data_IF_682873536403
#
_entry.id   IF_682873536403
#
_cell.length_a   1.000
_cell.length_b   1.000
_cell.length_c   1.000
_cell.angle_alpha   90.00
_cell.angle_beta   90.00
_cell.angle_gamma   90.00
#
_symmetry.space_group_name_H-M   'P 1'
#
loop_
_entity.id
_entity.type
_entity.pdbx_description
1 polymer ?
#
# COMPACT_ATOMS: atom_id res chain seq x y z
N UNK A 1 23.57 21.57 2.19
CA UNK A 1 23.33 19.72 1.39
C UNK A 1 22.56 19.04 2.28
N UNK A 2 21.66 19.02 1.71
CA UNK A 2 20.99 17.63 2.01
C UNK A 2 21.35 16.52 0.70
N UNK A 3 21.47 15.37 2.02
CA UNK A 3 21.88 13.97 1.71
C UNK A 3 21.17 13.47 0.95
N UNK A 4 20.93 12.93 -0.46
CA UNK A 4 20.06 11.80 -0.95
C UNK A 4 19.76 10.48 -0.19
N UNK A 5 18.57 10.11 -0.65
CA UNK A 5 18.27 8.98 0.04
C UNK A 5 18.76 7.94 -0.76
N UNK A 6 19.46 6.98 -0.54
CA UNK A 6 20.01 6.22 -1.45
C UNK A 6 19.51 4.70 -1.15
N UNK A 7 18.98 3.94 -2.23
CA UNK A 7 17.93 2.51 -2.34
C UNK A 7 18.72 1.31 -2.92
N UNK A 8 19.47 0.54 -1.88
CA UNK A 8 20.12 -0.66 -2.79
C UNK A 8 18.72 -1.78 -3.52
N UNK A 9 19.28 -1.41 -4.93
CA UNK A 9 18.61 -2.68 -6.00
C UNK A 9 19.43 -3.53 -6.29
N UNK A 10 18.36 -4.41 -6.63
CA UNK A 10 19.43 -5.68 -7.37
C UNK A 10 19.22 -5.47 -8.84
N UNK A 11 19.81 -6.07 -9.51
CA UNK A 11 19.46 -6.47 -10.88
C UNK A 11 18.25 -6.52 -11.72
N UNK A 12 18.09 -5.08 -12.28
CA UNK A 12 16.94 -4.81 -12.74
C UNK A 12 17.08 -4.58 -14.23
N UNK A 13 15.89 -5.13 -15.13
CA UNK A 13 16.34 -5.19 -16.98
C UNK A 13 15.99 -4.08 -16.97
N UNK A 14 16.25 -2.95 -18.05
CA UNK A 14 15.69 -1.58 -18.77
C UNK A 14 15.83 -0.62 -17.39
N UNK A 15 16.79 -0.46 -16.68
CA UNK A 15 16.71 -0.04 -14.78
C UNK A 15 16.63 1.25 -15.46
N UNK A 16 17.10 2.14 -16.54
CA UNK A 16 17.07 3.43 -16.90
C UNK A 16 15.94 3.52 -17.17
N UNK A 17 15.28 3.12 -18.17
CA UNK A 17 13.82 3.54 -18.33
C UNK A 17 13.02 3.03 -17.10
N UNK A 18 13.03 2.74 -16.85
CA UNK A 18 12.41 2.75 -15.30
C UNK A 18 12.79 3.94 -14.27
N UNK A 19 13.36 4.42 -14.67
CA UNK A 19 13.99 5.88 -13.95
C UNK A 19 14.19 7.12 -14.18
N UNK A 20 13.88 7.13 -15.92
CA UNK A 20 13.22 7.83 -16.54
C UNK A 20 11.60 8.12 -16.53
N UNK A 21 10.71 6.83 -16.05
CA UNK A 21 9.31 6.73 -16.12
C UNK A 21 9.34 7.71 -14.36
N UNK A 22 10.29 7.36 -13.30
CA UNK A 22 9.86 7.70 -12.48
C UNK A 22 10.00 9.24 -12.17
N UNK A 23 11.23 9.57 -12.77
CA UNK A 23 11.36 11.21 -12.91
C UNK A 23 10.54 11.62 -13.47
N UNK A 24 9.41 11.48 -14.28
CA UNK A 24 8.08 12.10 -15.08
C UNK A 24 6.84 12.19 -14.00
N UNK A 25 7.06 10.99 -13.13
CA UNK A 25 6.37 11.06 -11.97
C UNK A 25 6.88 12.47 -10.50
N UNK A 26 7.61 13.65 -10.75
CA UNK A 26 7.97 14.46 -10.07
C UNK A 26 8.84 13.61 -8.92
N UNK A 27 9.42 12.72 -9.30
CA UNK A 27 10.94 12.32 -8.07
C UNK A 27 12.08 12.72 -9.19
N UNK A 28 13.08 13.11 -8.38
CA UNK A 28 14.39 13.39 -9.14
C UNK A 28 15.28 12.26 -8.40
N UNK A 29 15.78 11.33 -9.27
CA UNK A 29 16.67 10.40 -8.61
C UNK A 29 17.46 9.65 -10.02
N UNK A 30 18.42 8.81 -9.96
CA UNK A 30 19.86 8.58 -10.72
C UNK A 30 20.31 7.15 -9.95
N UNK A 31 21.25 6.54 -11.18
CA UNK A 31 22.06 5.74 -10.45
C UNK A 31 23.45 6.29 -10.09
N UNK A 32 23.92 5.97 -8.72
CA UNK A 32 25.09 6.26 -8.54
C UNK A 32 25.82 4.69 -8.91
N UNK A 33 25.50 3.78 -8.76
CA UNK A 33 26.08 2.63 -9.23
C UNK A 33 25.59 1.61 -9.92
N UNK A 34 25.86 0.54 -10.01
CA UNK A 34 25.07 -0.65 -10.88
C UNK A 34 23.96 -1.24 -9.86
N UNK A 35 24.01 -1.24 -8.62
CA UNK A 35 23.44 -1.40 -7.73
C UNK A 35 22.90 -0.47 -6.22
N UNK A 36 23.35 0.74 -6.80
CA UNK A 36 22.82 1.85 -6.11
C UNK A 36 21.96 2.79 -6.63
N UNK A 37 20.20 3.25 -6.21
CA UNK A 37 19.81 4.35 -6.84
C UNK A 37 20.10 5.52 -5.45
N UNK A 38 20.45 7.27 -6.31
CA UNK A 38 20.03 7.92 -5.61
C UNK A 38 18.92 8.48 -5.80
N UNK A 39 18.04 8.99 -4.72
CA UNK A 39 16.78 9.78 -5.09
C UNK A 39 17.38 11.01 -3.99
N UNK A 40 17.33 12.45 -4.73
CA UNK A 40 17.35 13.85 -4.65
C UNK A 40 16.30 14.43 -4.22
N UNK A 41 15.09 14.33 -4.79
CA UNK A 41 13.65 14.88 -4.87
C UNK A 41 12.62 14.40 -4.67
N UNK A 42 11.66 13.91 -3.94
CA UNK A 42 10.56 13.53 -4.29
C UNK A 42 9.14 14.43 -4.12
N UNK A 43 8.27 13.75 -4.45
CA UNK A 43 6.82 14.86 -4.40
C UNK A 43 6.16 15.10 -2.79
N UNK A 44 6.10 16.42 -2.64
CA UNK A 44 5.74 16.87 -1.19
C UNK A 44 4.58 15.88 -1.08
N UNK A 45 3.57 15.29 -1.49
CA UNK A 45 2.65 14.41 -0.80
C UNK A 45 3.16 13.31 0.05
N UNK A 46 4.70 12.71 -0.02
CA UNK A 46 5.04 11.65 0.36
C UNK A 46 5.78 12.05 1.55
N UNK A 47 6.21 13.53 1.13
CA UNK A 47 6.63 13.60 2.51
C UNK A 47 5.30 13.98 4.10
N UNK A 48 4.23 14.59 3.52
CA UNK A 48 2.99 14.81 4.42
C UNK A 48 2.71 13.46 4.89
N UNK A 49 2.43 12.13 4.00
CA UNK A 49 1.96 10.86 4.31
C UNK A 49 3.52 10.45 4.78
N UNK A 50 4.35 10.83 5.28
CA UNK A 50 5.54 9.84 5.76
C UNK A 50 5.23 8.59 5.21
N UNK A 51 5.73 9.08 4.09
CA UNK A 51 6.02 7.09 3.76
C UNK A 51 7.32 7.03 3.01
N UNK A 52 8.06 5.54 3.83
CA UNK A 52 8.80 5.01 3.82
C UNK A 52 8.87 4.82 2.24
N UNK A 53 10.25 5.87 1.45
CA UNK A 53 10.64 5.86 0.30
C UNK A 53 11.47 4.61 -0.39
N UNK A 54 12.49 4.31 0.97
CA UNK A 54 12.65 3.56 0.35
C UNK A 54 12.40 1.75 -0.31
N UNK A 55 11.18 1.75 0.69
CA UNK A 55 10.10 -0.01 0.74
C UNK A 55 9.16 0.38 -0.60
N UNK A 56 8.92 1.95 -1.14
CA UNK A 56 8.12 2.58 -1.75
C UNK A 56 8.98 1.99 -3.51
N UNK A 57 10.22 2.27 -3.08
CA UNK A 57 11.27 2.17 -4.51
C UNK A 57 11.50 1.00 -4.67
N UNK A 58 11.45 -0.02 -3.80
CA UNK A 58 12.04 -1.44 -3.79
C UNK A 58 11.08 -1.96 -4.12
N UNK A 59 9.05 -1.60 -4.24
CA UNK A 59 8.52 -1.94 -4.87
C UNK A 59 8.31 -1.48 -6.41
N UNK A 60 7.86 -0.06 -6.88
CA UNK A 60 7.95 0.96 -7.89
C UNK A 60 8.68 0.04 -9.34
N UNK A 61 10.36 -0.17 -9.03
CA UNK A 61 11.13 -0.65 -9.75
C UNK A 61 10.91 -2.07 -9.75
N UNK A 62 9.78 -2.72 -9.65
CA UNK A 62 9.51 -4.34 -10.31
C UNK A 62 8.12 -4.09 -10.99
N UNK A 63 7.53 -2.91 -10.80
CA UNK A 63 6.59 -3.22 -11.74
C UNK A 63 6.86 -2.91 -13.22
N UNK A 64 5.99 -3.53 -13.82
CA UNK A 64 6.14 -3.68 -15.31
C UNK A 64 5.81 -1.99 -16.22
N UNK A 65 4.81 -1.75 -15.34
CA UNK A 65 4.57 -0.09 -15.84
C UNK A 65 4.68 0.77 -14.32
N UNK A 66 5.24 1.91 -14.65
CA UNK A 66 5.19 2.56 -13.78
C UNK A 66 4.29 4.08 -13.97
N UNK A 67 2.91 4.08 -13.06
CA UNK A 67 1.83 5.09 -13.16
C UNK A 67 1.74 5.66 -11.81
N UNK A 68 1.34 7.07 -11.67
CA UNK A 68 1.39 8.05 -10.99
C UNK A 68 0.54 7.32 -9.67
N UNK A 69 -0.92 6.74 -10.64
CA UNK A 69 -2.04 5.92 -9.69
C UNK A 69 -1.22 4.48 -9.18
N UNK A 70 -0.83 3.87 -9.61
CA UNK A 70 -0.08 2.51 -9.11
C UNK A 70 0.84 3.12 -7.71
N UNK A 71 1.78 4.47 -8.19
CA UNK A 71 2.18 4.73 -6.70
C UNK A 71 1.51 5.68 -5.91
N UNK A 72 0.12 6.30 -5.91
CA UNK A 72 -0.52 6.74 -5.23
C UNK A 72 -1.11 5.20 -4.14
N UNK A 73 -2.05 4.53 -4.96
CA UNK A 73 -2.62 3.38 -4.61
C UNK A 73 -1.76 2.16 -3.61
N UNK A 74 -0.59 2.14 -3.52
CA UNK A 74 0.48 2.07 -2.93
C UNK A 74 0.96 2.50 -1.79
N UNK A 75 0.29 4.06 -1.55
CA UNK A 75 0.59 4.51 -0.50
C UNK A 75 -0.63 4.71 0.31
N UNK A 76 -1.90 4.66 0.06
CA UNK A 76 -3.21 4.93 0.01
C UNK A 76 -3.00 3.17 1.08
N UNK A 77 -2.97 2.51 -0.10
CA UNK A 77 -3.04 0.69 0.70
C UNK A 77 -2.16 0.67 2.12
N UNK A 78 -1.17 1.31 1.72
CA UNK A 78 -0.05 1.32 3.23
C UNK A 78 -0.71 2.08 4.29
N UNK A 79 -0.91 3.28 3.82
CA UNK A 79 -1.89 4.25 4.94
C UNK A 79 -2.68 3.98 5.51
N UNK A 80 -3.80 3.31 4.80
CA UNK A 80 -4.90 2.65 4.76
C UNK A 80 -4.67 1.53 5.73
N UNK A 81 -3.98 0.65 6.20
CA UNK A 81 -3.98 -0.42 6.47
C UNK A 81 -2.95 -0.28 8.08
N UNK A 82 -2.52 0.99 7.88
CA UNK A 82 -1.58 1.25 9.17
C UNK A 82 -2.71 2.11 10.01
N UNK A 83 -3.70 2.93 9.73
CA UNK A 83 -4.26 3.27 10.19
C UNK A 83 -5.98 2.79 10.53
N UNK A 84 -6.10 1.83 9.98
CA UNK A 84 -6.80 0.94 10.23
C UNK A 84 -7.03 0.01 11.52
N UNK A 85 -8.19 -0.17 12.46
CA UNK A 85 -8.42 -0.78 13.51
C UNK A 85 -8.12 -2.10 13.71
N UNK A 86 -7.44 -2.98 14.50
CA UNK A 86 -6.67 -3.47 14.46
C UNK A 86 -7.22 -4.66 15.67
N UNK A 87 -7.29 -6.18 15.64
CA UNK A 87 -7.81 -6.86 16.30
C UNK A 87 -7.58 -7.01 17.69
N UNK A 88 -6.75 -6.17 18.00
CA UNK A 88 -6.28 -5.65 19.25
C UNK A 88 -6.78 -4.26 20.13
N UNK A 89 -7.38 -3.62 19.10
CA UNK A 89 -7.73 -2.39 19.79
C UNK A 89 -9.26 -2.29 20.39
N UNK A 90 -9.19 -1.88 21.32
CA UNK A 90 -10.46 -1.66 22.45
C UNK A 90 -11.45 -0.41 21.70
N UNK A 91 -12.57 -1.00 20.99
CA UNK A 91 -13.28 -0.16 20.92
C UNK A 91 -14.78 -0.25 22.12
N UNK A 92 -15.39 0.97 22.02
CA UNK A 92 -16.42 0.85 23.10
C UNK A 92 -17.78 0.66 22.09
N UNK A 93 -18.68 0.25 22.64
CA UNK A 93 -19.71 -0.59 21.94
C UNK A 93 -20.48 -0.03 20.91
N UNK A 94 -20.92 1.77 21.26
CA UNK A 94 -21.35 2.05 20.08
C UNK A 94 -20.08 2.29 18.50
N UNK A 95 -18.85 2.76 19.28
CA UNK A 95 -18.00 2.85 17.73
C UNK A 95 -17.78 1.37 17.09
N UNK A 96 -17.85 0.48 17.60
CA UNK A 96 -17.76 -1.30 17.45
C UNK A 96 -19.63 -1.27 16.23
N UNK A 97 -20.46 -0.85 16.50
CA UNK A 97 -22.20 -0.56 15.96
C UNK A 97 -21.98 0.46 14.69
N UNK A 98 -21.14 1.53 14.98
CA UNK A 98 -20.68 2.62 13.57
C UNK A 98 -20.13 1.74 12.90
N UNK A 99 -18.70 1.22 13.04
CA UNK A 99 -17.91 0.66 12.01
C UNK A 99 -18.69 -0.01 11.37
N UNK A 100 -19.50 -1.21 12.01
CA UNK A 100 -20.06 -2.63 10.97
C UNK A 100 -21.13 -1.98 10.16
N UNK A 101 -22.00 -0.61 10.96
CA UNK A 101 -22.74 0.00 9.81
C UNK A 101 -22.02 0.92 8.53
N UNK A 102 -21.31 1.86 8.78
CA UNK A 102 -20.18 2.13 7.63
C UNK A 102 -19.84 1.21 6.83
N UNK A 103 -19.57 0.14 7.53
CA UNK A 103 -18.90 -0.76 6.20
C UNK A 103 -19.98 -1.78 5.18
N UNK A 104 -21.13 -1.82 6.36
CA UNK A 104 -22.12 -2.09 5.45
C UNK A 104 -22.89 -1.13 4.35
N UNK A 105 -22.69 -0.03 3.92
CA UNK A 105 -23.18 1.48 3.76
C UNK A 105 -22.24 1.44 2.42
N UNK A 106 -21.19 1.39 2.84
CA UNK A 106 -19.81 2.20 1.96
C UNK A 106 -18.84 1.04 0.85
N UNK A 107 -19.13 -0.57 1.41
CA UNK A 107 -18.25 -1.65 1.11
C UNK A 107 -19.30 -2.73 0.43
N UNK A 108 -19.86 -1.97 -0.91
CA UNK A 108 -19.84 -3.11 -1.70
C UNK A 108 -18.87 -4.27 -2.40
N UNK A 109 -19.18 -5.08 -1.63
CA UNK A 109 -18.38 -6.49 -2.41
C UNK A 109 -16.73 -6.61 -1.90
N UNK A 110 -16.80 -5.99 -1.13
CA UNK A 110 -14.86 -6.03 -0.53
C UNK A 110 -14.86 -7.17 0.38
N UNK A 111 -14.24 -8.23 0.45
CA UNK A 111 -14.13 -9.25 1.28
C UNK A 111 -12.45 -9.53 1.66
N UNK A 112 -12.40 -8.68 1.24
CA UNK A 112 -10.54 -8.42 1.00
C UNK A 112 -10.33 -6.77 1.06
N UNK A 113 -8.94 -6.60 1.76
CA UNK A 113 -7.91 -5.53 1.95
C UNK A 113 -7.36 -5.47 0.35
N UNK A 114 -6.77 -4.39 0.47
CA UNK A 114 -6.20 -4.34 -1.17
C UNK A 114 -4.45 -4.74 -1.05
N UNK A 115 -4.23 -5.84 0.06
CA UNK A 115 -3.24 -6.20 0.24
C UNK A 115 -3.83 -7.90 -0.60
N UNK A 116 -5.11 -8.21 -0.73
CA UNK A 116 -5.77 -9.36 -1.13
C UNK A 116 -6.19 -10.25 0.07
N UNK A 117 -5.94 -9.69 1.58
CA UNK A 117 -6.49 -10.40 2.87
C UNK A 117 -7.37 -10.04 3.14
N UNK A 118 -8.32 -11.53 3.55
CA UNK A 118 -9.53 -11.09 3.79
C UNK A 118 -9.77 -11.04 4.97
N UNK A 119 -10.69 -9.91 4.99
CA UNK A 119 -10.86 -9.12 6.86
C UNK A 119 -12.10 -9.71 7.29
N UNK A 120 -13.08 -10.43 6.46
CA UNK A 120 -14.57 -11.05 6.54
C UNK A 120 -14.88 -12.24 5.88
N UNK A 121 -15.36 -12.99 6.50
CA UNK A 121 -15.95 -13.91 5.95
C UNK A 121 -18.09 -14.83 6.41
N UNK A 122 -18.45 -14.66 5.36
CA UNK A 122 -19.98 -14.84 5.04
C UNK A 122 -19.72 -16.23 5.73
N UNK A 123 -20.91 -16.68 6.91
CA UNK A 123 -20.90 -18.00 6.78
C UNK A 123 -22.54 -17.71 6.86
N UNK A 124 -23.31 -18.72 6.19
CA UNK A 124 -24.61 -19.18 5.93
C UNK A 124 -25.11 -19.77 7.07
N UNK A 125 -26.25 -19.44 7.49
CA UNK A 125 -26.99 -20.32 8.62
C UNK A 125 -27.19 -21.96 8.19
N UNK A 126 -27.33 -22.37 7.07
CA UNK A 126 -27.86 -23.37 6.40
C UNK A 126 -26.16 -24.43 6.53
N UNK A 127 -25.04 -23.62 6.66
CA UNK A 127 -23.95 -24.07 6.53
C UNK A 127 -23.27 -25.00 8.14
N UNK A 128 -23.75 -23.27 9.33
CA UNK A 128 -24.15 -23.88 10.63
C UNK A 128 -24.50 -25.09 11.26
N UNK A 129 -25.71 -24.79 11.09
CA UNK A 129 -27.25 -26.08 11.03
C UNK A 129 -26.87 -26.84 10.52
N UNK A 130 -25.73 -27.35 9.41
CA UNK A 130 -25.11 -28.99 8.93
C UNK A 130 -24.18 -29.59 10.39
N UNK A 131 -23.55 -28.21 10.84
CA UNK A 131 -22.50 -28.92 11.55
C UNK A 131 -22.62 -29.60 12.98
N UNK A 132 -24.10 -29.48 13.12
CA UNK A 132 -24.94 -29.53 14.20
C UNK A 132 -26.44 -30.31 14.51
N UNK A 133 -26.03 -31.08 13.01
CA UNK A 133 -26.73 -31.79 12.51
C UNK A 133 -28.45 -31.59 12.99
N UNK A 134 -28.57 -30.17 12.49
CA UNK A 134 -30.18 -29.76 12.71
C UNK A 134 -30.51 -29.32 11.29
#
# INVERSE_FOLDING_TARGET
MLQPITVAIHAIANIQEKIDEINLLWFDCSLISENTLAIYAIPQIFGIYKVDIEKLFNHILYLDTITYDHVLDKIFASKACKTSIKAWDKLAYPQMVNLIKDWFEHIDWMFVCQHGRPFFVKIEKDSIDKFFDR
#
